data_IF_882470650009
#
_entry.id   IF_882470650009
#
_cell.length_a   1.000
_cell.length_b   1.000
_cell.length_c   1.000
_cell.angle_alpha   90.00
_cell.angle_beta   90.00
_cell.angle_gamma   90.00
#
_symmetry.space_group_name_H-M   'P 1'
#
loop_
_entity.id
_entity.type
_entity.pdbx_description
1 polymer ?
#
# COMPACT_ATOMS: atom_id res chain seq x y z
N UNK A 1 -9.24 -21.84 13.60
CA UNK A 1 -9.19 -20.65 14.29
C UNK A 1 -8.37 -19.82 12.76
N UNK A 2 -8.35 -18.81 12.55
CA UNK A 2 -7.59 -18.28 11.63
C UNK A 2 -6.48 -17.51 12.27
N UNK A 3 -5.29 -17.45 11.79
CA UNK A 3 -4.21 -17.03 12.16
C UNK A 3 -3.43 -16.45 11.47
N UNK A 4 -2.54 -15.17 11.21
CA UNK A 4 -1.55 -14.85 10.22
C UNK A 4 -0.10 -15.68 10.08
N UNK A 5 0.51 -16.19 9.07
CA UNK A 5 1.39 -16.95 8.55
C UNK A 5 2.48 -16.26 8.14
N UNK A 6 2.30 -14.92 7.78
CA UNK A 6 3.53 -14.13 7.19
C UNK A 6 2.88 -12.49 7.36
N UNK A 7 3.69 -11.72 7.09
CA UNK A 7 3.47 -10.38 7.12
C UNK A 7 2.34 -10.19 6.18
N UNK A 8 1.85 -9.14 6.60
CA UNK A 8 0.11 -8.64 5.96
C UNK A 8 1.30 -7.34 5.45
N UNK A 9 0.51 -6.62 4.02
CA UNK A 9 1.40 -5.36 3.42
C UNK A 9 -0.04 -4.79 2.46
N UNK A 10 -0.54 -3.62 2.51
CA UNK A 10 -1.86 -3.08 2.20
C UNK A 10 -1.47 -3.31 0.64
N UNK A 11 -0.27 -2.01 0.60
CA UNK A 11 0.36 -2.22 -0.68
C UNK A 11 0.66 -3.08 -1.48
N UNK A 12 0.58 -4.45 -1.65
CA UNK A 12 0.90 -5.42 -2.10
C UNK A 12 -0.64 -6.07 -2.11
N UNK A 13 -1.08 -6.44 -1.59
CA UNK A 13 -2.30 -6.90 -0.97
C UNK A 13 -3.51 -6.26 -0.23
N UNK A 14 -4.77 -5.94 -0.59
CA UNK A 14 -5.50 -5.11 -0.11
C UNK A 14 -6.86 -5.83 0.40
N UNK A 15 -6.75 -7.27 0.31
CA UNK A 15 -8.15 -8.01 0.74
C UNK A 15 -7.91 -9.42 0.05
N UNK A 16 -8.16 -10.56 1.19
CA UNK A 16 -8.18 -11.70 0.42
C UNK A 16 -9.77 -12.14 1.16
N UNK A 17 -9.72 -13.41 -0.14
CA UNK A 17 -10.88 -14.44 0.10
C UNK A 17 -10.92 -15.51 0.40
N UNK A 18 -11.13 -16.02 1.23
CA UNK A 18 -11.17 -17.32 1.93
C UNK A 18 -12.62 -18.35 1.59
N UNK A 19 -12.56 -19.55 1.32
CA UNK A 19 -13.42 -20.74 1.52
C UNK A 19 -13.20 -21.91 2.34
N UNK A 20 -14.15 -21.48 3.16
CA UNK A 20 -13.50 -22.43 4.50
C UNK A 20 -14.76 -23.67 4.88
N UNK A 21 -14.32 -24.91 4.68
CA UNK A 21 -15.23 -26.32 4.51
C UNK A 21 -14.96 -26.35 5.96
N UNK A 22 -15.72 -27.05 6.48
CA UNK A 22 -16.22 -28.17 7.49
C UNK A 22 -17.10 -28.92 6.97
N UNK A 23 -16.41 -30.46 7.04
CA UNK A 23 -16.69 -31.84 6.68
C UNK A 23 -17.08 -32.55 7.97
N UNK A 24 -18.30 -33.21 8.19
CA UNK A 24 -18.84 -34.24 8.71
C UNK A 24 -18.02 -35.61 8.35
N UNK A 25 -17.55 -35.79 9.39
CA UNK A 25 -16.03 -36.92 9.12
C UNK A 25 -16.95 -38.21 8.94
N UNK A 26 -18.06 -38.59 9.56
CA UNK A 26 -19.08 -39.78 9.48
C UNK A 26 -20.10 -39.45 8.23
N UNK A 27 -20.58 -38.85 7.92
CA UNK A 27 -21.82 -38.62 7.15
C UNK A 27 -21.03 -38.03 5.28
N UNK A 28 -19.71 -37.36 5.34
CA UNK A 28 -19.08 -36.96 4.15
C UNK A 28 -19.67 -35.69 4.20
N UNK A 29 -21.00 -34.85 4.61
CA UNK A 29 -21.90 -34.12 4.56
C UNK A 29 -20.61 -32.51 4.81
N UNK A 30 -20.69 -31.60 4.18
CA UNK A 30 -19.97 -30.35 4.34
C UNK A 30 -20.54 -29.09 4.00
N UNK A 31 -20.09 -28.00 4.85
CA UNK A 31 -20.93 -27.08 4.86
C UNK A 31 -19.63 -26.10 4.32
N UNK A 32 -19.96 -24.49 3.39
CA UNK A 32 -19.02 -23.68 3.34
C UNK A 32 -19.01 -22.71 3.38
N UNK A 33 -18.15 -21.60 4.09
CA UNK A 33 -18.89 -20.47 3.72
C UNK A 33 -17.33 -19.40 3.44
N UNK A 34 -17.82 -18.34 2.79
CA UNK A 34 -17.01 -17.17 2.63
C UNK A 34 -16.60 -15.88 3.68
N UNK A 35 -14.85 -15.87 3.67
CA UNK A 35 -14.67 -15.17 4.57
C UNK A 35 -13.71 -14.40 3.96
N UNK A 36 -14.35 -13.01 4.36
CA UNK A 36 -13.34 -11.50 3.56
C UNK A 36 -12.57 -11.13 4.47
N UNK A 37 -11.00 -10.87 4.64
CA UNK A 37 -10.56 -10.25 5.20
C UNK A 37 -9.77 -9.25 4.36
N UNK A 38 -9.71 -7.68 5.29
CA UNK A 38 -9.24 -6.52 4.36
C UNK A 38 -8.49 -5.99 5.50
N UNK A 39 -7.18 -5.99 4.51
CA UNK A 39 -6.12 -5.01 5.55
C UNK A 39 -6.22 -4.40 5.41
N UNK A 40 -5.90 -3.60 7.07
CA UNK A 40 -6.03 -1.94 7.01
C UNK A 40 -4.71 -1.55 6.75
N UNK A 41 -4.92 -0.37 5.83
CA UNK A 41 -4.19 0.38 5.17
C UNK A 41 -3.06 1.10 6.79
N UNK A 42 -1.82 0.89 7.07
CA UNK A 42 -1.03 2.19 7.65
C UNK A 42 -0.10 2.76 6.94
N UNK A 43 0.40 4.28 7.80
CA UNK A 43 1.07 4.72 7.47
C UNK A 43 2.53 4.11 7.14
N UNK A 44 3.47 3.42 6.43
CA UNK A 44 4.24 2.82 6.53
C UNK A 44 5.29 3.42 4.96
N UNK A 45 4.45 3.92 3.86
CA UNK A 45 5.29 4.41 2.90
C UNK A 45 5.17 6.03 2.99
N UNK A 46 7.07 6.34 3.39
CA UNK A 46 7.23 8.05 3.59
C UNK A 46 7.02 8.34 2.17
N UNK A 47 6.98 9.83 1.89
CA UNK A 47 6.45 10.22 0.45
C UNK A 47 7.97 10.18 0.27
N UNK A 48 8.59 10.04 -0.89
CA UNK A 48 9.58 9.74 -1.78
C UNK A 48 9.94 11.04 -2.92
N UNK A 49 10.94 11.64 -2.97
CA UNK A 49 11.43 12.50 -3.94
C UNK A 49 11.44 12.00 -5.08
N UNK A 50 11.08 12.65 -6.67
CA UNK A 50 11.43 12.53 -7.65
C UNK A 50 13.05 11.82 -8.00
N UNK A 51 13.89 12.71 -7.30
CA UNK A 51 15.34 12.89 -7.51
C UNK A 51 16.01 12.85 -5.87
N UNK A 52 17.26 12.36 -6.16
CA UNK A 52 17.71 12.24 -4.73
C UNK A 52 19.07 13.55 -4.68
N UNK A 53 19.20 14.33 -5.72
CA UNK A 53 19.45 15.88 -5.35
C UNK A 53 18.87 16.58 -6.76
N UNK A 54 18.69 17.65 -6.30
CA UNK A 54 17.75 18.89 -7.19
C UNK A 54 18.92 20.17 -7.39
N UNK A 55 19.58 19.91 -8.41
CA UNK A 55 20.67 21.18 -9.13
C UNK A 55 19.90 22.07 -10.11
N UNK A 56 20.20 23.41 -9.65
CA UNK A 56 19.98 24.53 -10.47
C UNK A 56 20.49 25.70 -10.50
N UNK A 57 20.79 26.19 -11.71
CA UNK A 57 21.48 27.38 -12.08
C UNK A 57 20.47 28.86 -12.19
N UNK A 58 20.41 29.53 -11.58
CA UNK A 58 19.63 31.21 -11.32
C UNK A 58 20.52 32.27 -12.27
N UNK A 59 19.92 33.02 -13.26
CA UNK A 59 20.63 34.14 -13.50
C UNK A 59 20.36 35.17 -12.67
N UNK A 60 21.58 35.64 -12.97
CA UNK A 60 21.98 37.30 -12.15
C UNK A 60 20.79 38.49 -12.11
N UNK A 61 20.57 38.30 -13.30
CA UNK A 61 19.71 38.64 -13.80
C UNK A 61 17.60 38.52 -13.54
N UNK A 62 17.44 37.11 -13.09
CA UNK A 62 16.26 37.29 -13.04
C UNK A 62 15.65 37.86 -12.32
N UNK A 63 14.26 38.31 -12.65
CA UNK A 63 13.09 39.16 -12.01
C UNK A 63 12.51 38.95 -10.38
N UNK A 64 12.14 39.38 -9.73
CA UNK A 64 11.39 40.02 -8.70
C UNK A 64 10.35 38.54 -8.77
N UNK A 65 10.27 37.33 -7.72
CA UNK A 65 9.11 36.46 -7.81
C UNK A 65 9.33 35.56 -9.25
N UNK A 66 10.78 35.56 -9.16
CA UNK A 66 11.15 33.95 -9.96
C UNK A 66 11.18 32.72 -9.58
N UNK A 67 9.87 31.26 -10.14
CA UNK A 67 10.00 30.61 -9.51
C UNK A 67 10.87 29.65 -9.71
N UNK A 68 11.93 28.92 -9.01
CA UNK A 68 13.01 28.51 -8.91
C UNK A 68 13.45 26.98 -9.19
N UNK A 69 12.67 25.74 -8.30
CA UNK A 69 12.58 24.90 -8.27
C UNK A 69 10.90 24.69 -7.63
N UNK A 70 10.19 23.73 -8.56
CA UNK A 70 8.92 22.95 -7.72
C UNK A 70 9.42 21.36 -7.64
N UNK A 71 9.58 20.90 -6.18
CA UNK A 71 9.79 19.63 -6.16
C UNK A 71 8.43 18.87 -6.40
N UNK A 72 8.24 17.70 -6.50
CA UNK A 72 7.49 16.39 -6.61
C UNK A 72 7.34 15.53 -5.49
N UNK A 73 7.15 14.91 -4.56
CA UNK A 73 6.74 14.00 -3.87
C UNK A 73 5.90 13.01 -4.51
N UNK A 74 6.08 11.50 -4.52
CA UNK A 74 5.21 10.41 -4.49
C UNK A 74 5.21 9.81 -2.72
N UNK A 75 4.35 9.26 -2.35
CA UNK A 75 3.55 8.70 -1.06
C UNK A 75 2.97 7.62 -2.20
N UNK A 76 3.36 6.58 -1.96
CA UNK A 76 2.90 5.24 -2.47
C UNK A 76 1.68 4.97 -1.39
N UNK A 77 1.24 5.26 0.13
CA UNK A 77 0.35 4.75 1.05
C UNK A 77 -1.31 4.88 0.16
N UNK A 78 -1.38 4.71 -1.47
CA UNK A 78 -3.26 4.61 -2.07
C UNK A 78 -3.26 3.44 -2.71
#
# INVERSE_FOLDING_TARGET
TIYVVDELDYEQKKQYELTVRATDSVSGVYAEVLVSIVVQDVNDCPPEFSQDSYNISVSEAAPFGTSILRVSTRDNDT
#
